data_IF_425796060876
#
_entry.id   IF_425796060876
#
_cell.length_a   1.000
_cell.length_b   1.000
_cell.length_c   1.000
_cell.angle_alpha   90.00
_cell.angle_beta   90.00
_cell.angle_gamma   90.00
#
_symmetry.space_group_name_H-M   'P 1'
#
loop_
_entity.id
_entity.type
_entity.pdbx_description
1 polymer ?
#
# COMPACT_ATOMS: atom_id res chain seq x y z
N UNK A 1 -31.38 -6.42 3.60
CA UNK A 1 -31.11 -6.72 2.27
C UNK A 1 -29.41 -7.38 2.46
N UNK A 2 -29.43 -8.29 2.30
CA UNK A 2 -27.46 -8.78 2.26
C UNK A 2 -27.33 -7.80 0.75
N UNK A 3 -26.30 -7.56 1.25
CA UNK A 3 -25.19 -7.05 -0.39
C UNK A 3 -24.35 -8.07 -1.03
N UNK A 4 -24.14 -7.79 -1.94
CA UNK A 4 -23.40 -8.89 -2.76
C UNK A 4 -21.94 -8.40 -2.74
N UNK A 5 -20.64 -9.23 -2.36
CA UNK A 5 -19.85 -9.01 -1.98
C UNK A 5 -19.18 -8.54 -3.50
N UNK A 6 -18.08 -7.05 -3.59
CA UNK A 6 -18.00 -6.48 -4.48
C UNK A 6 -16.89 -5.19 -4.13
N UNK A 7 -16.15 -5.50 -5.40
CA UNK A 7 -14.83 -4.02 -5.18
C UNK A 7 -15.55 -2.61 -5.79
N UNK A 8 -15.55 -1.73 -5.49
CA UNK A 8 -15.72 -0.43 -6.30
C UNK A 8 -14.83 0.76 -5.43
N UNK A 9 -14.61 1.58 -6.87
CA UNK A 9 -13.60 2.69 -7.08
C UNK A 9 -14.22 3.81 -7.45
N UNK A 10 -13.88 4.91 -6.50
CA UNK A 10 -14.06 6.25 -6.56
C UNK A 10 -12.64 6.65 -6.92
N UNK A 11 -13.09 7.41 -8.64
CA UNK A 11 -11.05 7.99 -9.27
C UNK A 11 -10.78 8.83 -8.69
N UNK A 12 -11.35 9.76 -8.34
CA UNK A 12 -11.80 11.63 -7.70
C UNK A 12 -10.62 11.42 -6.65
N UNK A 13 -11.15 11.12 -5.19
CA UNK A 13 -10.80 10.59 -4.39
C UNK A 13 -9.88 9.40 -3.68
N UNK A 14 -9.65 8.53 -5.00
CA UNK A 14 -8.34 7.58 -5.30
C UNK A 14 -8.99 6.23 -3.77
N UNK A 15 -10.75 6.20 -3.66
CA UNK A 15 -10.89 5.41 -2.46
C UNK A 15 -11.63 3.88 -3.34
N UNK A 16 -10.96 3.07 -2.37
CA UNK A 16 -11.62 1.57 -2.92
C UNK A 16 -12.24 1.66 -1.32
N UNK A 17 -13.74 0.67 -1.96
CA UNK A 17 -14.37 -0.23 -1.16
C UNK A 17 -14.78 -1.16 -1.41
N UNK A 18 -14.42 -2.26 -0.37
CA UNK A 18 -14.54 -3.64 -0.77
C UNK A 18 -16.13 -3.61 -0.04
N UNK A 19 -16.87 -4.07 -0.18
CA UNK A 19 -18.46 -4.96 -0.17
C UNK A 19 -18.17 -6.35 0.72
N UNK A 20 -18.59 -6.65 2.01
CA UNK A 20 -19.16 -7.92 1.84
C UNK A 20 -20.68 -7.97 2.47
N UNK A 21 -21.53 -9.26 2.50
CA UNK A 21 -22.81 -9.08 3.32
C UNK A 21 -23.29 -8.26 4.11
N UNK A 22 -22.31 -7.90 5.22
CA UNK A 22 -22.72 -6.96 6.55
C UNK A 22 -21.46 -6.40 6.99
N UNK A 23 -20.35 -6.30 5.82
CA UNK A 23 -19.32 -5.54 6.70
C UNK A 23 -18.62 -4.72 5.74
N UNK A 24 -17.65 -3.21 5.65
CA UNK A 24 -17.08 -3.14 4.47
C UNK A 24 -16.10 -2.78 5.36
N UNK A 25 -14.66 -2.71 3.91
CA UNK A 25 -13.66 -2.51 4.05
C UNK A 25 -13.17 -1.26 3.52
N UNK A 26 -12.65 -0.16 3.52
CA UNK A 26 -12.24 1.00 2.61
C UNK A 26 -10.57 1.48 3.19
N UNK A 27 -10.19 1.83 1.83
CA UNK A 27 -8.83 2.57 1.67
C UNK A 27 -8.74 3.62 0.58
N UNK A 28 -8.29 4.54 0.95
CA UNK A 28 -7.62 5.77 0.34
C UNK A 28 -6.24 5.15 -0.46
N UNK A 29 -5.91 5.94 -1.49
CA UNK A 29 -4.58 6.67 -1.96
C UNK A 29 -4.22 7.89 -1.49
N UNK A 30 -3.79 8.28 -0.56
CA UNK A 30 -3.54 9.41 -0.44
C UNK A 30 -2.95 10.42 -1.37
N UNK A 31 -2.01 11.57 -1.09
CA UNK A 31 -1.75 12.73 -2.57
C UNK A 31 -0.45 12.19 -1.94
N UNK A 32 0.37 11.57 -0.85
CA UNK A 32 1.31 10.87 -1.31
C UNK A 32 1.78 9.63 -1.63
N UNK A 33 0.55 9.38 -2.52
CA UNK A 33 0.43 7.82 -3.12
C UNK A 33 0.70 6.65 -2.02
N UNK A 34 0.46 7.02 -1.08
CA UNK A 34 0.62 5.79 0.58
C UNK A 34 -0.76 5.43 -0.10
N UNK A 35 -1.19 4.20 0.20
CA UNK A 35 -2.51 3.68 0.39
C UNK A 35 -2.97 3.02 2.26
N UNK A 36 -4.04 4.70 2.53
CA UNK A 36 -4.52 4.16 3.95
C UNK A 36 -5.44 3.62 3.76
N UNK A 37 -5.57 2.90 5.54
CA UNK A 37 -6.84 2.55 5.91
C UNK A 37 -8.16 3.49 6.48
N UNK A 38 -8.66 3.65 5.78
CA UNK A 38 -10.12 4.27 6.35
C UNK A 38 -10.94 3.81 7.39
N UNK A 39 -11.89 2.71 6.94
CA UNK A 39 -12.63 1.67 7.70
C UNK A 39 -12.29 0.05 8.02
N UNK A 40 -12.80 -0.19 8.56
CA UNK A 40 -13.65 -1.79 9.20
C UNK A 40 -14.24 -2.05 9.67
N UNK A 41 -15.62 -2.47 9.51
CA UNK A 41 -16.73 -2.53 10.20
C UNK A 41 -18.13 -2.54 9.25
N UNK A 42 -19.13 -2.24 9.70
CA UNK A 42 -20.60 -1.89 9.25
C UNK A 42 -20.60 -1.34 7.65
N UNK A 43 -21.52 -2.07 7.15
CA UNK A 43 -21.47 -1.60 5.45
C UNK A 43 -21.80 -0.08 5.30
N UNK A 44 -20.77 0.30 4.52
CA UNK A 44 -21.14 1.51 3.93
C UNK A 44 -21.17 1.83 2.43
N UNK A 45 -21.85 3.10 2.17
CA UNK A 45 -22.14 3.09 0.48
C UNK A 45 -20.48 4.02 -0.11
N UNK A 46 -20.01 3.62 -1.09
CA UNK A 46 -18.87 4.77 -1.75
C UNK A 46 -18.92 5.68 -1.55
N UNK A 47 -20.00 6.57 -1.49
CA UNK A 47 -20.24 8.01 -1.42
C UNK A 47 -19.81 8.10 0.39
N UNK A 48 -20.45 7.53 1.20
CA UNK A 48 -20.16 7.40 2.52
C UNK A 48 -18.67 7.09 3.17
N UNK A 49 -17.84 6.19 2.11
CA UNK A 49 -16.31 5.86 2.01
C UNK A 49 -15.87 7.00 1.83
N UNK A 50 -16.16 7.71 0.39
CA UNK A 50 -15.51 9.18 0.22
C UNK A 50 -15.42 10.05 0.91
N UNK A 51 -16.67 10.29 1.88
CA UNK A 51 -16.55 11.41 2.58
C UNK A 51 -16.11 11.01 4.02
N UNK A 52 -15.54 9.87 4.63
CA UNK A 52 -14.72 9.92 5.32
C UNK A 52 -13.17 10.74 5.81
N UNK A 53 -13.36 11.07 6.29
CA UNK A 53 -11.69 12.01 6.42
C UNK A 53 -10.45 11.01 6.42
N UNK A 54 -9.46 11.23 5.93
CA UNK A 54 -8.30 10.91 6.18
C UNK A 54 -7.27 11.39 7.41
N UNK A 55 -7.06 10.19 8.06
CA UNK A 55 -6.09 10.56 9.22
C UNK A 55 -5.18 11.48 9.03
N UNK A 56 -4.82 12.68 9.48
CA UNK A 56 -3.89 13.92 8.75
C UNK A 56 -2.47 13.82 8.98
N UNK A 57 -2.41 12.63 10.08
CA UNK A 57 -1.12 12.83 10.55
C UNK A 57 -0.41 13.84 11.98
N UNK A 58 -1.82 14.69 12.29
CA UNK A 58 -1.55 15.71 13.33
C UNK A 58 -2.37 15.23 14.45
N UNK A 59 -1.31 14.22 15.37
CA UNK A 59 -1.61 14.40 16.81
C UNK A 59 0.09 13.98 17.66
N UNK A 60 0.93 14.60 18.17
CA UNK A 60 2.13 14.72 18.76
C UNK A 60 2.84 13.52 18.08
N UNK A 61 4.07 13.73 18.11
CA UNK A 61 5.39 13.38 18.29
C UNK A 61 5.69 11.36 18.36
N UNK A 62 4.47 10.54 19.24
CA UNK A 62 4.25 9.39 19.30
C UNK A 62 3.14 8.72 18.37
N UNK A 63 2.48 9.75 17.73
CA UNK A 63 1.01 8.87 16.72
C UNK A 63 1.63 8.45 16.06
N UNK A 64 1.92 7.57 15.96
CA UNK A 64 2.60 6.75 14.77
C UNK A 64 1.73 6.38 14.07
N UNK A 65 1.96 6.19 12.28
CA UNK A 65 1.72 5.44 11.25
C UNK A 65 -0.03 4.71 11.34
N UNK A 66 -1.08 5.58 12.31
CA UNK A 66 -1.78 4.96 12.30
C UNK A 66 -3.23 5.01 10.97
N UNK A 67 -3.01 4.03 10.39
CA UNK A 67 -3.50 3.98 9.04
C UNK A 67 -3.12 4.21 7.71
N UNK A 68 -2.34 3.76 7.71
CA UNK A 68 -1.30 2.91 6.55
C UNK A 68 -1.65 1.46 6.21
N UNK A 69 -1.98 1.75 5.29
CA UNK A 69 -1.81 0.30 4.90
C UNK A 69 -1.15 -1.41 5.17
N UNK A 70 0.32 -0.76 4.79
CA UNK A 70 1.40 -1.13 4.94
C UNK A 70 2.65 -0.18 5.41
N UNK A 71 2.88 0.03 6.47
CA UNK A 71 3.64 0.61 7.36
C UNK A 71 5.11 0.34 6.63
N UNK A 72 6.01 1.15 6.75
CA UNK A 72 7.68 1.12 6.77
C UNK A 72 8.33 1.97 6.98
N UNK A 73 9.38 1.96 7.21
CA UNK A 73 10.73 2.87 7.49
C UNK A 73 11.03 3.83 6.48
N UNK A 74 11.44 5.13 7.31
CA UNK A 74 11.17 6.27 6.97
C UNK A 74 10.43 7.45 6.87
N UNK A 75 10.59 9.23 6.74
CA UNK A 75 9.79 9.85 7.26
C UNK A 75 9.61 9.95 8.38
N UNK A 76 8.19 10.55 9.14
CA UNK A 76 7.83 10.57 10.08
C UNK A 76 7.49 9.38 11.26
N UNK A 77 7.55 8.01 10.48
CA UNK A 77 7.34 6.93 11.37
C UNK A 77 8.07 6.74 12.24
N UNK A 78 7.98 6.24 13.54
CA UNK A 78 8.47 6.09 14.63
C UNK A 78 7.90 4.56 15.19
N UNK A 79 6.85 4.24 14.30
CA UNK A 79 6.11 2.91 14.64
C UNK A 79 6.96 1.48 14.14
N UNK A 80 6.63 0.28 14.86
CA UNK A 80 7.07 -0.62 14.08
C UNK A 80 6.28 -0.94 12.66
N UNK A 81 7.51 -1.01 11.68
CA UNK A 81 6.85 -1.41 10.14
C UNK A 81 6.17 -2.89 10.28
N UNK A 82 5.39 -2.89 8.94
CA UNK A 82 4.76 -4.06 8.67
C UNK A 82 5.79 -4.48 7.78
N UNK A 83 6.44 -3.50 6.61
CA UNK A 83 7.46 -4.03 5.62
C UNK A 83 8.64 -3.31 6.10
N UNK A 84 9.78 -4.45 6.34
CA UNK A 84 11.29 -3.56 6.81
C UNK A 84 12.65 -4.60 6.14
N UNK A 85 12.67 -3.45 5.16
CA UNK A 85 13.87 -3.86 3.96
C UNK A 85 15.29 -3.43 4.25
N UNK A 86 16.20 -3.88 3.83
CA UNK A 86 17.92 -2.75 3.52
C UNK A 86 18.62 -3.41 2.13
N UNK A 87 18.73 -2.01 1.68
CA UNK A 87 19.13 -2.37 0.23
C UNK A 87 20.70 -2.09 0.58
N UNK A 88 21.17 -2.35 -0.97
CA UNK A 88 22.85 -2.83 -1.13
C UNK A 88 23.60 -1.56 -0.66
N UNK A 89 23.42 -0.37 -0.13
CA UNK A 89 23.90 0.59 0.18
C UNK A 89 23.88 0.78 2.05
N UNK A 90 22.98 -0.12 2.27
CA UNK A 90 21.96 0.24 3.86
C UNK A 90 21.30 0.56 3.80
N UNK A 91 20.79 1.58 3.20
CA UNK A 91 19.74 2.27 2.86
C UNK A 91 18.07 1.54 4.06
N UNK A 92 17.65 1.70 4.21
CA UNK A 92 15.98 1.18 4.46
C UNK A 92 14.71 1.73 4.22
N UNK A 93 14.83 3.04 4.43
CA UNK A 93 13.80 4.12 3.96
C UNK A 93 13.08 3.56 2.67
N UNK A 94 11.61 3.51 2.45
CA UNK A 94 10.94 3.35 1.33
C UNK A 94 9.85 4.13 1.45
N UNK A 95 9.70 4.90 0.21
CA UNK A 95 8.86 6.00 -0.20
C UNK A 95 8.45 5.69 -1.49
N UNK A 96 7.14 5.13 -1.21
CA UNK A 96 6.10 4.37 -2.00
C UNK A 96 5.75 4.93 -3.05
N UNK A 97 5.10 5.04 -4.70
CA UNK A 97 4.65 5.35 -5.73
C UNK A 97 4.05 4.69 -5.67
N UNK A 98 2.30 5.11 -6.26
CA UNK A 98 0.88 4.51 -6.06
C UNK A 98 1.36 4.39 -7.98
N UNK A 99 1.50 3.26 -8.97
CA UNK A 99 1.57 2.47 -10.01
C UNK A 99 0.21 2.33 -10.74
N UNK A 100 -0.93 2.51 -9.95
CA UNK A 100 -2.15 1.70 -10.63
C UNK A 100 -2.93 0.60 -9.80
N UNK A 101 -3.84 -0.05 -10.34
CA UNK A 101 -4.47 -1.35 -9.52
C UNK A 101 -5.30 -1.87 -10.49
N UNK A 102 -5.65 -2.86 -10.07
CA UNK A 102 -6.30 -3.85 -10.70
C UNK A 102 -7.83 -4.30 -10.29
N UNK A 103 -9.00 -4.60 -10.93
CA UNK A 103 -10.11 -4.97 -9.68
C UNK A 103 -11.13 -5.95 -10.84
N UNK A 104 -11.45 -7.10 -10.21
CA UNK A 104 -11.74 -8.34 -10.72
C UNK A 104 -12.42 -8.62 -9.87
N UNK A 105 -14.12 -8.79 -10.32
CA UNK A 105 -15.22 -9.34 -9.31
C UNK A 105 -14.53 -8.71 -7.44
N UNK A 106 -14.69 -9.56 -7.27
CA UNK A 106 -14.43 -9.39 -5.37
C UNK A 106 -12.91 -9.09 -5.20
N UNK A 107 -11.79 -8.93 -6.07
CA UNK A 107 -10.27 -8.85 -5.93
C UNK A 107 -9.96 -7.41 -6.21
N UNK A 108 -9.02 -7.07 -5.79
CA UNK A 108 -8.45 -5.92 -5.89
C UNK A 108 -6.80 -6.10 -5.79
N UNK A 109 -6.09 -5.48 -6.38
CA UNK A 109 -5.11 -5.41 -6.49
C UNK A 109 -4.70 -4.01 -6.31
N UNK A 110 -3.66 -3.59 -5.42
CA UNK A 110 -2.83 -2.37 -5.69
C UNK A 110 -1.48 -2.18 -6.00
N UNK A 111 -1.06 -1.72 -6.89
CA UNK A 111 0.81 -1.46 -7.43
C UNK A 111 1.03 -0.31 -6.78
N UNK A 112 2.52 -0.96 -6.02
CA UNK A 112 3.03 0.11 -5.08
C UNK A 112 4.67 -0.13 -5.87
N UNK A 113 5.24 1.04 -6.23
CA UNK A 113 6.57 0.68 -6.46
C UNK A 113 7.66 1.63 -5.16
N UNK A 114 8.82 1.77 -4.96
CA UNK A 114 9.57 2.08 -4.28
C UNK A 114 10.34 3.60 -5.30
N UNK A 115 10.02 5.13 -4.88
CA UNK A 115 10.76 5.86 -5.48
C UNK A 115 12.05 5.54 -5.78
N UNK A 116 13.10 4.95 -4.94
CA UNK A 116 14.68 4.83 -5.38
C UNK A 116 15.25 3.85 -5.37
N UNK A 117 14.32 2.75 -4.87
CA UNK A 117 15.15 1.14 -4.85
C UNK A 117 14.07 0.43 -6.05
N UNK A 118 14.94 -0.47 -6.62
CA UNK A 118 14.01 -1.26 -7.13
C UNK A 118 13.27 -2.76 -6.56
N UNK A 119 12.19 -2.06 -5.57
CA UNK A 119 11.14 -2.63 -5.23
C UNK A 119 10.22 -2.21 -5.54
N UNK A 120 9.05 -3.23 -5.95
CA UNK A 120 7.56 -3.39 -6.26
C UNK A 120 6.97 -4.30 -5.08
N UNK A 121 5.74 -3.61 -5.00
CA UNK A 121 4.92 -4.32 -3.91
C UNK A 121 3.31 -4.10 -4.61
N UNK A 122 2.82 -5.23 -4.14
CA UNK A 122 1.32 -5.36 -4.77
C UNK A 122 0.50 -6.17 -3.35
N UNK A 123 -0.44 -5.06 -3.11
CA UNK A 123 -1.41 -5.01 -1.81
C UNK A 123 -2.75 -6.07 -2.75
N UNK A 124 -2.44 -6.73 -2.28
CA UNK A 124 -3.84 -7.85 -2.99
C UNK A 124 -5.48 -7.90 -1.46
N UNK A 125 -6.22 -7.76 -2.00
CA UNK A 125 -7.59 -7.94 -1.16
C UNK A 125 -8.33 -8.83 -1.91
N UNK A 126 -8.86 -9.37 -1.23
CA UNK A 126 -10.08 -10.47 -1.75
C UNK A 126 -11.46 -10.34 -0.54
N UNK A 127 -12.57 -10.16 -1.36
CA UNK A 127 -13.79 -10.50 -0.85
C UNK A 127 -14.80 -11.51 -1.30
N UNK A 128 -15.82 -12.41 -0.59
CA UNK A 128 -16.28 -13.77 -1.20
C UNK A 128 -17.98 -13.39 -0.76
N UNK A 129 -18.66 -13.79 -1.83
CA UNK A 129 -19.92 -13.70 -1.85
C UNK A 129 -20.89 -14.27 -0.63
N UNK A 130 -19.89 -15.26 -0.18
CA UNK A 130 -20.51 -15.90 1.68
C UNK A 130 -20.10 -15.91 2.23
N UNK A 131 -19.22 -14.66 2.85
CA UNK A 131 -18.88 -14.24 4.06
C UNK A 131 -18.27 -13.02 3.78
N UNK A 132 -18.48 -12.55 5.44
CA UNK A 132 -17.34 -11.07 6.11
C UNK A 132 -16.33 -11.11 5.88
N UNK A 133 -15.98 -12.15 5.49
CA UNK A 133 -14.25 -12.29 5.49
C UNK A 133 -13.65 -11.33 4.62
N UNK A 134 -12.67 -10.30 4.67
CA UNK A 134 -11.19 -9.80 3.91
C UNK A 134 -10.25 -10.24 3.79
N UNK A 135 -9.77 -10.90 3.04
CA UNK A 135 -8.20 -11.67 2.62
C UNK A 135 -7.37 -10.34 2.49
N UNK A 136 -6.31 -10.45 2.99
CA UNK A 136 -4.87 -9.79 2.53
C UNK A 136 -4.00 -9.93 2.24
N UNK A 137 -3.36 -10.16 0.99
CA UNK A 137 -2.20 -10.76 0.97
C UNK A 137 -0.69 -9.97 0.57
N UNK A 138 0.49 -10.17 0.19
CA UNK A 138 1.14 -8.78 -0.44
C UNK A 138 1.99 -9.76 -1.53
N UNK A 139 2.19 -8.75 -2.38
CA UNK A 139 3.75 -9.73 -3.49
C UNK A 139 4.49 -8.67 -3.24
N UNK A 140 5.87 -8.89 -2.95
CA UNK A 140 7.18 -8.02 -3.05
C UNK A 140 7.79 -8.64 -4.48
N UNK A 141 8.41 -7.62 -5.37
CA UNK A 141 9.33 -8.18 -6.61
C UNK A 141 10.82 -7.46 -6.83
N UNK A 142 11.86 -7.41 -7.17
CA UNK A 142 12.72 -7.05 -7.17
C UNK A 142 12.54 -6.56 -9.00
N UNK A 143 12.32 -5.40 -8.89
CA UNK A 143 12.18 -4.62 -10.53
C UNK A 143 13.19 -4.32 -11.35
N UNK A 144 14.45 -4.61 -11.13
CA UNK A 144 15.66 -4.75 -11.98
C UNK A 144 16.28 -3.42 -12.08
N UNK A 145 17.63 -3.09 -12.72
CA UNK A 145 17.81 -1.67 -12.68
C UNK A 145 17.25 -0.78 -13.90
N UNK A 146 16.44 -1.45 -14.61
CA UNK A 146 16.16 -0.48 -15.95
C UNK A 146 15.11 0.36 -15.66
N UNK A 147 14.40 0.22 -14.33
CA UNK A 147 13.32 0.89 -14.13
C UNK A 147 13.50 2.19 -13.64
N UNK A 148 14.95 2.38 -13.26
CA UNK A 148 15.54 3.94 -12.28
C UNK A 148 15.82 5.16 -13.06
N UNK A 149 15.20 4.97 -14.59
CA UNK A 149 15.73 6.06 -15.33
C UNK A 149 14.65 6.90 -15.79
N UNK A 150 14.44 8.00 -14.66
CA UNK A 150 13.43 9.33 -15.17
C UNK A 150 14.03 10.46 -15.31
N UNK A 151 15.68 10.34 -15.01
CA UNK A 151 16.52 11.57 -15.31
C UNK A 151 17.48 11.41 -16.53
N UNK A 152 17.27 12.71 -17.49
CA UNK A 152 17.68 13.24 -18.22
C UNK A 152 19.03 13.62 -18.21
N UNK A 153 19.91 13.49 -18.74
CA UNK A 153 21.43 14.48 -18.71
C UNK A 153 22.64 13.88 -17.77
N UNK A 154 23.59 12.85 -18.24
CA UNK A 154 24.97 12.77 -17.25
C UNK A 154 25.68 11.74 -18.14
N UNK A 155 26.52 11.77 -19.05
CA UNK A 155 28.16 11.04 -19.64
C UNK A 155 28.19 9.77 -18.55
N UNK A 156 27.74 8.46 -19.80
CA UNK A 156 28.52 7.62 -20.39
C UNK A 156 30.07 7.09 -19.32
N UNK A 157 29.55 6.34 -18.24
CA UNK A 157 30.16 5.22 -17.99
C UNK A 157 29.89 4.02 -17.59
N UNK A 158 29.92 2.96 -18.18
CA UNK A 158 29.51 1.82 -18.34
C UNK A 158 30.26 0.97 -16.88
N UNK A 159 29.49 1.24 -16.17
CA UNK A 159 29.92 0.55 -14.61
C UNK A 159 29.42 -1.15 -14.88
N UNK A 160 30.04 -2.41 -15.18
CA UNK A 160 30.70 -3.38 -14.90
C UNK A 160 30.06 -4.33 -13.77
N UNK A 161 29.83 -3.40 -12.36
CA UNK A 161 29.31 -3.92 -11.03
C UNK A 161 27.90 -4.21 -10.44
N UNK A 162 26.78 -4.06 -11.55
CA UNK A 162 25.44 -3.85 -11.23
C UNK A 162 25.12 -5.61 -11.21
N UNK A 163 25.45 -6.23 -10.64
CA UNK A 163 25.12 -7.61 -10.11
C UNK A 163 23.94 -6.52 -9.05
N UNK A 164 22.74 -6.94 -10.13
CA UNK A 164 21.12 -6.57 -9.47
C UNK A 164 21.30 -6.14 -7.89
N UNK A 165 21.04 -4.52 -6.84
CA UNK A 165 21.44 -4.77 -5.92
C UNK A 165 20.01 -5.15 -4.86
N UNK A 166 20.95 -5.94 -4.34
CA UNK A 166 19.76 -6.98 -3.40
C UNK A 166 19.55 -6.52 -2.38
N UNK A 167 18.73 -7.32 -2.23
CA UNK A 167 17.15 -6.38 -1.08
C UNK A 167 16.80 -7.58 -0.21
N UNK A 168 17.21 -7.06 1.05
CA UNK A 168 17.21 -7.74 2.41
C UNK A 168 15.54 -7.79 2.72
N UNK A 169 14.47 -8.74 2.77
CA UNK A 169 13.37 -8.69 3.51
C UNK A 169 14.04 -9.02 4.83
N UNK A 170 13.86 -8.19 5.86
CA UNK A 170 13.90 -8.16 7.60
C UNK A 170 12.56 -8.42 8.16
N UNK A 171 11.57 -7.58 7.13
CA UNK A 171 10.19 -8.46 8.00
C UNK A 171 9.05 -8.08 6.91
N UNK A 172 7.90 -8.56 6.55
CA UNK A 172 7.23 -8.73 5.81
C UNK A 172 5.57 -9.38 6.25
N UNK A 173 4.70 -8.58 6.83
CA UNK A 173 3.36 -8.61 7.32
C UNK A 173 2.34 -8.03 6.55
N UNK A 174 1.50 -8.80 5.72
CA UNK A 174 0.43 -8.40 4.75
C UNK A 174 -0.64 -7.77 5.72
N UNK A 175 -0.62 -7.90 7.07
CA UNK A 175 -1.45 -7.08 8.10
C UNK A 175 -0.57 -7.10 9.36
N UNK A 176 -0.65 -6.00 9.27
CA UNK A 176 -0.11 -5.45 11.00
C UNK A 176 -1.59 -3.76 11.32
N UNK A 177 -1.90 -4.49 12.37
CA UNK A 177 -3.03 -3.36 12.64
C UNK A 177 -2.65 -3.12 14.39
N UNK A 178 -2.28 -2.06 14.73
CA UNK A 178 -2.34 -1.98 16.05
C UNK A 178 -3.85 -1.67 16.55
N UNK A 179 -5.02 -2.92 16.90
CA UNK A 179 -5.55 -3.11 18.01
C UNK A 179 -5.90 -2.06 18.83
N UNK A 180 -6.45 -1.21 18.60
CA UNK A 180 -6.77 -0.18 20.01
C UNK A 180 -7.13 -0.96 21.67
#
# INVERSE_FOLDING_TARGET
>A
MSQVSSVSFDATSRTFLLTTPATSYALRIGADDVPHHLHWGGPLTLDQAVALPVYDGVISSFASTAGEELGVEGGPRFGVPSLLVRYADGSRGVEWLYKGHEIDGGRLRVHLRDRHYPLACTLHYAVHPDSDVVERSLTLRHSGSADLDGGEDGDGGADEGAEGAAIEILRCDAAAWCVP
#
